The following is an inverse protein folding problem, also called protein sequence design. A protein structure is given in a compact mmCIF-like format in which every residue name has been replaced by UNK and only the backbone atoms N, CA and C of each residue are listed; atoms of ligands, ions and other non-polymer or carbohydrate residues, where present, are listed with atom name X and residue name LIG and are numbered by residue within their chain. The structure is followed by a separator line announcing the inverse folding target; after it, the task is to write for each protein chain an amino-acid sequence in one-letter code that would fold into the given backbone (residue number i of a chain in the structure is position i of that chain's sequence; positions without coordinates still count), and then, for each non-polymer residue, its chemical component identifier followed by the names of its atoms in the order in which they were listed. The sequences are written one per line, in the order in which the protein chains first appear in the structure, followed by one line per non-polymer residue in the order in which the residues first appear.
data_IF_685180330319
#
_entry.id   IF_685180330319
#
_cell.length_a   1.000
_cell.length_b   1.000
_cell.length_c   1.000
_cell.angle_alpha   90.00
_cell.angle_beta   90.00
_cell.angle_gamma   90.00
#
_symmetry.space_group_name_H-M   'P 1'
#
loop_
_entity.id
_entity.type
_entity.pdbx_description
1 polymer ?
#
# COMPACT_ATOMS: atom_id res chain seq x y z
N UNK A 1 10.04 -10.84 -11.80
CA UNK A 1 10.14 -10.08 -11.38
C UNK A 1 10.50 -10.25 -9.83
N UNK A 2 11.82 -9.89 -9.23
CA UNK A 2 11.92 -9.36 -8.02
C UNK A 2 11.30 -8.94 -7.61
N UNK A 3 11.53 -9.01 -6.01
CA UNK A 3 10.56 -8.30 -5.23
C UNK A 3 10.65 -6.88 -5.61
N UNK A 4 11.66 -6.00 -5.01
CA UNK A 4 11.77 -4.75 -5.59
C UNK A 4 11.00 -4.55 -6.99
N UNK A 5 11.12 -4.95 -7.70
CA UNK A 5 10.77 -4.95 -9.32
C UNK A 5 9.11 -5.09 -8.83
N UNK A 6 8.45 -5.75 -8.62
CA UNK A 6 6.73 -6.06 -8.29
C UNK A 6 6.84 -5.05 -7.37
N UNK A 7 7.09 -4.58 -6.10
CA UNK A 7 6.68 -3.28 -5.20
C UNK A 7 6.64 -2.46 -5.94
N UNK A 8 7.73 -2.17 -6.80
CA UNK A 8 7.61 -0.73 -7.58
C UNK A 8 6.89 -0.85 -8.57
N UNK A 9 6.22 -1.65 -9.17
CA UNK A 9 5.28 -1.30 -10.39
C UNK A 9 3.81 -1.23 -9.40
N UNK A 10 3.83 -2.20 -8.00
CA UNK A 10 2.18 -1.63 -7.72
C UNK A 10 1.96 -0.18 -7.34
N UNK A 11 2.98 0.08 -6.78
CA UNK A 11 3.42 1.56 -6.72
C UNK A 11 2.98 2.60 -7.26
N UNK A 12 3.52 2.31 -9.05
CA UNK A 12 3.05 2.86 -10.36
C UNK A 12 1.81 2.68 -10.63
N UNK A 13 0.81 1.36 -10.37
CA UNK A 13 -0.32 1.06 -10.93
C UNK A 13 -0.92 2.29 -9.48
N UNK A 14 -0.68 2.29 -8.48
CA UNK A 14 -1.72 2.66 -7.50
C UNK A 14 -1.48 4.36 -8.00
N UNK A 15 -0.39 4.84 -8.28
CA UNK A 15 -0.26 6.33 -8.53
C UNK A 15 -1.13 6.63 -10.18
N UNK A 16 -0.76 5.36 -10.80
CA UNK A 16 -1.41 5.77 -12.14
C UNK A 16 -3.24 6.02 -11.52
N UNK A 17 -4.20 5.22 -10.63
CA UNK A 17 -5.18 5.12 -10.09
C UNK A 17 -5.71 6.37 -9.50
N UNK A 18 -4.77 6.97 -8.83
CA UNK A 18 -4.88 8.17 -8.44
C UNK A 18 -4.95 9.26 -9.50
N UNK A 19 -3.81 9.59 -10.39
CA UNK A 19 -3.88 10.35 -11.66
C UNK A 19 -5.49 10.36 -12.38
N UNK A 20 -5.65 9.18 -12.42
CA UNK A 20 -7.35 9.35 -13.26
C UNK A 20 -8.39 9.80 -11.82
N UNK A 21 -8.63 9.62 -10.53
CA UNK A 21 -8.98 10.11 -9.60
C UNK A 21 -8.97 12.08 -10.03
N UNK A 22 -7.90 12.23 -10.03
CA UNK A 22 -7.65 13.43 -10.43
C UNK A 22 -8.36 13.93 -11.46
N UNK A 23 -8.18 13.58 -12.54
CA UNK A 23 -8.63 13.74 -13.87
C UNK A 23 -10.58 13.92 -13.93
N UNK A 24 -10.76 13.51 -12.78
CA UNK A 24 -12.84 13.18 -12.90
C UNK A 24 -12.92 14.55 -13.11
N UNK A 25 -14.07 14.59 -13.71
CA UNK A 25 -15.09 16.06 -14.02
C UNK A 25 -16.19 15.46 -12.63
N UNK A 26 -16.67 17.69 -11.96
CA UNK A 26 -17.14 17.68 -11.52
C UNK A 26 -18.49 16.13 -11.04
N UNK A 27 -19.42 16.26 -9.89
CA UNK A 27 -20.07 15.22 -10.04
C UNK A 27 -20.00 13.94 -10.49
N UNK A 28 -18.78 13.23 -10.83
CA UNK A 28 -18.57 11.69 -11.21
C UNK A 28 -18.30 11.25 -9.93
N UNK A 29 -19.48 10.72 -9.28
CA UNK A 29 -19.49 10.36 -7.89
C UNK A 29 -19.70 8.43 -7.94
N UNK A 30 -19.90 8.17 -9.13
CA UNK A 30 -19.79 6.37 -9.31
C UNK A 30 -18.35 6.07 -9.47
N UNK A 31 -17.82 7.09 -10.66
CA UNK A 31 -16.05 7.12 -11.11
C UNK A 31 -15.26 7.37 -10.07
N UNK A 32 -15.84 8.41 -8.51
CA UNK A 32 -15.11 8.22 -8.11
C UNK A 32 -14.59 7.34 -6.65
N UNK A 33 -16.27 6.67 -6.42
CA UNK A 33 -16.21 5.11 -5.99
C UNK A 33 -15.52 4.23 -6.16
N UNK A 34 -16.20 3.76 -7.87
CA UNK A 34 -14.58 3.05 -7.93
C UNK A 34 -13.40 2.97 -8.24
N UNK A 35 -13.04 4.01 -8.61
CA UNK A 35 -11.86 4.18 -8.47
C UNK A 35 -11.17 3.86 -7.32
N UNK A 36 -11.76 4.82 -5.89
CA UNK A 36 -11.10 4.80 -4.74
C UNK A 36 -11.34 2.84 -3.82
N UNK A 37 -12.57 2.32 -4.69
CA UNK A 37 -12.41 1.01 -4.23
C UNK A 37 -11.23 0.24 -4.65
N UNK A 38 -10.73 0.47 -6.39
CA UNK A 38 -9.46 -0.16 -6.32
C UNK A 38 -8.36 0.36 -6.10
N UNK A 39 -8.35 1.48 -5.86
CA UNK A 39 -7.35 2.07 -5.30
C UNK A 39 -6.75 1.62 -3.82
N UNK A 40 -8.16 0.89 -2.46
CA UNK A 40 -8.25 0.64 -1.55
C UNK A 40 -7.77 -0.66 -1.67
N UNK A 41 -8.47 -1.81 -2.56
CA UNK A 41 -8.03 -3.06 -2.69
C UNK A 41 -6.41 -3.30 -2.92
N UNK A 42 -6.04 -2.72 -3.76
CA UNK A 42 -4.65 -2.37 -4.16
C UNK A 42 -3.81 -2.38 -2.56
N UNK A 43 -3.75 -1.35 -2.20
CA UNK A 43 -2.82 -0.07 -0.95
C UNK A 43 -3.34 -2.03 0.19
N UNK A 44 -4.77 -2.46 -0.09
CA UNK A 44 -4.66 -3.37 1.26
C UNK A 44 -4.08 -4.58 0.97
N UNK A 45 -3.86 -5.07 -0.35
CA UNK A 45 -3.29 -6.34 -0.89
C UNK A 45 -1.65 -5.89 -0.22
N UNK A 46 -1.60 -4.73 -0.62
CA UNK A 46 -0.04 -4.29 -1.06
C UNK A 46 0.50 -4.30 0.36
N UNK A 47 0.19 -3.35 1.39
CA UNK A 47 0.43 -3.62 2.99
C UNK A 47 0.54 -4.95 3.15
N UNK A 48 -0.48 -5.70 3.34
CA UNK A 48 -0.41 -6.77 3.68
C UNK A 48 1.03 -7.86 3.24
N UNK A 49 1.10 -7.99 1.87
CA UNK A 49 2.13 -8.83 1.71
C UNK A 49 3.72 -8.14 2.22
N UNK A 50 3.79 -6.61 2.31
CA UNK A 50 5.13 -6.58 2.79
C UNK A 50 5.47 -6.75 4.47
N UNK A 51 3.81 -6.76 5.34
CA UNK A 51 4.28 -6.84 6.32
C UNK A 51 4.37 -7.89 6.83
N UNK A 52 4.13 -9.28 5.62
CA UNK A 52 3.59 -10.51 6.23
C UNK A 52 5.39 -10.92 5.66
N UNK A 53 5.78 -10.94 4.59
CA UNK A 53 6.90 -11.07 3.83
C UNK A 53 7.81 -10.19 3.50
N UNK A 54 7.86 -8.78 3.11
CA UNK A 54 8.75 -8.31 2.61
C UNK A 54 9.66 -7.72 3.82
N UNK A 55 8.98 -7.04 5.07
CA UNK A 55 9.34 -6.35 6.18
C UNK A 55 10.25 -7.50 7.05
N UNK A 56 9.77 -8.66 7.19
CA UNK A 56 10.16 -9.73 7.90
C UNK A 56 11.56 -10.47 7.85
N UNK A 57 11.44 -10.11 6.28
CA UNK A 57 13.11 -10.64 5.46
C UNK A 57 13.62 -9.61 5.20
N UNK A 58 13.58 -7.95 5.35
CA UNK A 58 14.84 -7.38 6.09
C UNK A 58 14.96 -6.91 7.54
N UNK A 59 14.56 -8.20 8.65
CA UNK A 59 14.43 -7.56 9.48
C UNK A 59 15.60 -7.78 10.45
N UNK A 60 16.84 -6.53 11.02
CA UNK A 60 18.00 -6.71 11.74
C UNK A 60 17.75 -5.77 12.45
N UNK A 61 18.90 -5.86 13.29
CA UNK A 61 18.77 -4.70 14.32
C UNK A 61 18.87 -3.36 13.98
N UNK A 62 19.76 -3.23 12.92
CA UNK A 62 20.03 -1.86 12.18
C UNK A 62 19.02 -1.10 11.16
N UNK A 63 17.47 -2.05 10.85
CA UNK A 63 16.62 -2.21 10.11
C UNK A 63 15.16 -1.22 10.63
N UNK A 64 15.20 -1.83 12.04
CA UNK A 64 14.17 -2.10 13.09
C UNK A 64 13.18 -0.65 13.35
N UNK A 65 14.08 0.20 13.18
CA UNK A 65 13.43 1.86 13.15
C UNK A 65 12.70 2.59 12.12
N UNK A 66 13.34 2.02 10.89
CA UNK A 66 12.94 2.25 9.49
C UNK A 66 11.58 1.22 9.38
N UNK A 67 11.38 -0.09 9.61
CA UNK A 67 10.46 -0.87 9.31
C UNK A 67 9.25 -0.19 10.59
N UNK A 68 9.30 -0.20 11.21
CA UNK A 68 8.72 0.45 12.59
C UNK A 68 8.30 1.58 12.19
N UNK A 69 8.81 2.60 11.77
CA UNK A 69 8.46 3.97 10.42
C UNK A 69 7.36 3.44 9.73
N UNK A 70 7.68 2.53 8.68
CA UNK A 70 6.80 2.03 7.52
C UNK A 70 5.76 1.19 7.63
N UNK A 71 5.61 0.63 9.12
CA UNK A 71 4.30 -0.01 9.44
C UNK A 71 3.62 1.09 10.13
N UNK A 72 3.75 1.87 10.70
CA UNK A 72 3.56 2.84 10.93
C UNK A 72 2.80 3.72 10.18
N UNK A 73 3.04 4.01 9.12
CA UNK A 73 2.56 4.68 7.79
C UNK A 73 1.50 3.97 6.84
N UNK A 74 1.52 2.80 7.25
CA UNK A 74 0.65 1.78 6.90
C UNK A 74 -0.55 2.21 7.16
N UNK A 75 -0.69 1.98 8.76
CA UNK A 75 -1.39 1.84 9.91
C UNK A 75 -2.66 3.50 9.63
N UNK A 76 -1.47 4.61 9.31
CA UNK A 76 -2.03 5.70 8.88
C UNK A 76 -2.86 5.45 7.39
N UNK A 77 -2.18 5.10 6.53
CA UNK A 77 -3.24 5.25 5.16
C UNK A 77 -4.76 3.88 5.53
N UNK A 78 -3.96 2.92 6.39
CA UNK A 78 -5.52 2.17 6.62
C UNK A 78 -6.36 2.80 7.56
N UNK A 79 -6.18 3.64 8.13
CA UNK A 79 -7.07 4.02 9.20
C UNK A 79 -8.16 5.32 8.10
N UNK A 80 -7.40 5.97 6.65
CA UNK A 80 -8.04 6.66 5.90
C UNK A 80 -8.95 6.23 5.01
N UNK A 81 -8.37 4.79 4.74
CA UNK A 81 -9.42 3.98 3.91
C UNK A 81 -10.49 3.65 4.23
N UNK A 82 -10.06 3.34 6.15
CA UNK A 82 -11.56 3.07 7.13
C UNK A 82 -12.54 3.97 6.81
N UNK A 83 -12.29 5.19 6.82
CA UNK A 83 -12.80 6.41 6.85
C UNK A 83 -13.35 6.38 5.64
N UNK A 84 -12.78 6.21 4.33
CA UNK A 84 -13.65 6.48 3.40
C UNK A 84 -14.49 5.08 3.06
N UNK A 85 -14.39 4.20 3.28
CA UNK A 85 -14.95 2.86 3.65
C UNK A 85 -16.44 2.98 3.53
N UNK A 86 -16.51 4.45 4.83
CA UNK A 86 -17.65 4.15 5.63
C UNK A 86 -18.14 5.84 4.68
N UNK A 87 -17.88 6.21 4.08
CA UNK A 87 -18.05 7.92 3.46
C UNK A 87 -18.92 7.43 2.15
N UNK A 88 -19.92 8.28 1.53
CA UNK A 88 -20.44 8.21 -0.03
C UNK A 88 -19.19 9.45 -0.78
N UNK A 89 -19.01 9.10 -2.25
CA UNK A 89 -18.73 9.73 -2.61
C UNK A 89 -19.02 11.16 -3.20
N UNK A 90 -19.95 11.27 -2.57
CA UNK A 90 -21.09 12.93 -2.66
C UNK A 90 -20.86 13.60 -1.77
N UNK A 91 -19.99 13.00 -0.34
CA UNK A 91 -19.67 13.59 0.91
C UNK A 91 -18.58 14.81 0.18
N UNK A 92 -18.57 15.89 1.49
CA UNK A 92 -17.68 16.75 0.91
C UNK A 92 -16.50 16.80 1.33
N UNK A 93 -16.40 16.36 2.33
CA UNK A 93 -14.87 15.26 2.41
C UNK A 93 -14.14 14.60 2.06
N UNK A 94 -14.89 13.72 1.05
CA UNK A 94 -14.21 12.81 0.40
C UNK A 94 -13.05 13.19 -0.57
N UNK A 95 -13.23 14.24 -1.41
CA UNK A 95 -11.92 14.22 -1.97
C UNK A 95 -10.81 14.57 -1.22
N UNK A 96 -11.06 15.79 -0.50
CA UNK A 96 -10.09 15.64 0.70
C UNK A 96 -9.37 14.69 1.33
N UNK A 97 -10.02 13.51 1.84
CA UNK A 97 -9.75 12.79 2.94
C UNK A 97 -8.99 11.72 1.70
N UNK A 98 -9.36 11.84 -0.08
CA UNK A 98 -8.29 11.52 -0.87
C UNK A 98 -7.37 11.75 -1.43
N UNK A 99 -6.97 13.15 -1.15
CA UNK A 99 -6.26 13.69 -1.37
C UNK A 99 -4.67 13.66 -0.32
N UNK A 100 -5.69 13.18 0.75
CA UNK A 100 -4.43 12.93 1.97
C UNK A 100 -3.86 11.97 1.65
N UNK A 101 -4.42 11.14 1.36
CA UNK A 101 -4.55 9.37 1.85
C UNK A 101 -3.47 9.40 0.84
N UNK A 102 -3.04 10.53 -1.00
CA UNK A 102 -2.50 10.20 -1.87
C UNK A 102 -0.97 10.89 -1.21
N UNK A 103 -1.05 11.64 -0.71
CA UNK A 103 -0.16 12.49 -0.42
C UNK A 103 0.95 11.69 0.88
N UNK A 104 -0.09 10.94 1.92
CA UNK A 104 0.70 9.98 2.56
C UNK A 104 1.03 8.56 1.71
N UNK A 105 0.23 8.60 0.89
CA UNK A 105 1.29 7.34 0.00
C UNK A 105 2.10 6.98 -0.42
N UNK A 106 2.39 8.70 -1.10
CA UNK A 106 3.28 9.27 -2.08
C UNK A 106 4.48 9.45 -1.45
N UNK A 107 4.59 9.34 -0.13
CA UNK A 107 5.88 9.76 1.28
C UNK A 107 6.29 8.29 1.61
N UNK A 108 5.25 6.96 2.14
CA UNK A 108 5.21 6.15 2.77
C UNK A 108 6.58 5.79 1.30
N UNK A 109 6.18 5.46 -0.30
CA UNK A 109 6.95 5.13 -1.29
C UNK A 109 8.05 6.03 -1.56
N UNK A 110 8.60 6.86 -1.20
CA UNK A 110 9.71 7.48 -1.44
C UNK A 110 10.22 7.07 -0.49
N UNK A 111 10.21 7.13 0.56
CA UNK A 111 10.80 6.47 1.60
C UNK A 111 11.16 4.62 1.46
N UNK A 112 9.88 3.93 0.91
CA UNK A 112 10.38 3.06 0.70
C UNK A 112 11.14 2.41 -0.30
N UNK A 113 11.29 3.09 -1.82
CA UNK A 113 12.03 2.79 -2.49
C UNK A 113 13.11 3.55 -2.51
N UNK A 114 13.50 4.11 -1.43
CA UNK A 114 14.86 5.02 -1.20
C UNK A 114 15.34 4.36 0.16
N UNK A 115 14.97 4.30 1.15
CA UNK A 115 16.03 3.83 2.45
C UNK A 115 15.78 1.96 2.53
N UNK A 116 14.41 1.13 2.10
CA UNK A 116 13.91 -0.01 2.32
C UNK A 116 14.80 -0.96 1.65
N UNK A 117 14.95 0.02 -0.10
CA UNK A 117 15.18 -0.64 -0.84
C UNK A 117 16.12 -1.12 -1.26
N UNK A 118 17.14 0.16 -0.30
CA UNK A 118 18.94 -0.21 -0.11
C UNK A 118 19.09 -1.15 0.68
N UNK A 119 18.31 -1.12 1.79
CA UNK A 119 18.35 -2.17 2.49
C UNK A 119 18.07 -3.33 1.88
N UNK A 120 17.35 -3.74 1.67
CA UNK A 120 17.09 -5.01 0.56
C UNK A 120 18.21 -5.26 0.08
N UNK A 121 18.32 -4.41 -1.17
CA UNK A 121 19.96 -4.84 -1.52
C UNK A 121 20.95 -5.31 -1.62
N UNK A 122 21.07 -4.83 0.20
CA UNK A 122 22.25 -5.25 0.96
C UNK A 122 22.33 -6.53 1.54
N UNK A 123 21.06 -6.40 1.81
CA UNK A 123 20.85 -8.06 3.08
C UNK A 123 20.45 -9.07 2.15
N UNK A 124 19.72 -9.28 1.30
CA UNK A 124 19.46 -10.27 0.51
C UNK A 124 20.09 -10.24 -1.03
N UNK A 125 20.36 -11.71 -1.35
CA UNK A 125 20.79 -11.76 -2.83
C UNK A 125 19.97 -11.76 -3.50
N UNK A 126 20.48 -11.91 -4.89
CA UNK A 126 19.67 -11.67 -5.88
C UNK A 126 18.42 -12.68 -6.02
N UNK A 127 19.62 -13.89 -5.48
CA UNK A 127 18.42 -14.96 -5.73
C UNK A 127 17.10 -15.10 -5.02
N UNK A 128 17.44 -14.19 -3.38
CA UNK A 128 16.57 -14.22 -2.43
C UNK A 128 15.27 -13.51 -2.55
N UNK A 129 15.79 -12.36 -3.58
CA UNK A 129 14.90 -11.24 -4.11
C UNK A 129 14.14 -11.43 -5.13
N UNK A 130 14.66 -12.58 -6.01
CA UNK A 130 13.45 -13.72 -6.81
C UNK A 130 12.51 -14.47 -6.38
N UNK A 131 12.96 -15.26 -5.24
CA UNK A 131 12.39 -16.08 -4.44
C UNK A 131 11.25 -15.11 -4.12
N UNK A 132 11.45 -13.80 -3.17
CA UNK A 132 10.70 -13.28 -2.83
C UNK A 132 9.63 -13.02 -3.63
N UNK A 133 10.11 -12.45 -4.80
CA UNK A 133 9.42 -11.71 -5.99
C UNK A 133 7.80 -12.64 -6.15
N UNK A 134 8.45 -14.11 -6.20
CA UNK A 134 7.71 -14.73 -6.73
C UNK A 134 6.20 -15.04 -5.47
N UNK A 135 6.70 -15.38 -4.35
CA UNK A 135 6.08 -15.47 -3.18
C UNK A 135 4.80 -13.97 -3.02
N UNK A 136 5.36 -12.63 -3.09
CA UNK A 136 4.79 -11.59 -3.18
C UNK A 136 4.00 -12.18 -4.42
N UNK A 137 4.03 -12.42 -5.49
CA UNK A 137 3.28 -11.85 -6.12
C UNK A 137 1.60 -13.07 -6.48
N UNK A 138 2.58 -14.38 -6.08
CA UNK A 138 1.51 -15.56 -5.75
C UNK A 138 0.60 -15.43 -4.55
N UNK A 139 0.76 -14.44 -3.56
CA UNK A 139 0.15 -14.37 -2.05
C UNK A 139 -0.79 -12.53 -2.65
N UNK A 140 0.06 -11.78 -3.32
CA UNK A 140 -0.99 -10.84 -3.91
C UNK A 140 -2.03 -10.70 -4.77
N UNK A 141 -2.11 -11.92 -6.06
CA UNK A 141 -2.71 -12.27 -6.52
C UNK A 141 -3.75 -12.94 -5.95
N UNK A 142 -3.62 -13.68 -4.74
CA UNK A 142 -4.74 -14.45 -4.19
C UNK A 142 -5.49 -13.53 -3.53
N UNK A 143 -5.18 -12.47 -2.78
CA UNK A 143 -5.68 -11.61 -2.18
C UNK A 143 -6.36 -10.67 -3.08
N UNK A 144 -6.36 -10.50 -4.22
CA UNK A 144 -6.61 -9.77 -5.25
C UNK A 144 -8.36 -10.11 -5.47
N UNK A 145 -8.30 -11.73 -5.50
CA UNK A 145 -8.76 -12.83 -5.88
C UNK A 145 -10.53 -12.54 -4.93
N UNK A 146 -10.61 -11.46 -4.00
CA UNK A 146 -11.47 -11.01 -3.22
C UNK A 146 -11.24 -9.50 -3.14
N UNK A 147 -11.53 -9.33 -2.25
CA UNK A 147 -12.05 -7.96 -1.91
C UNK A 147 -11.31 -6.99 -0.56
N UNK A 148 -10.06 -6.99 -0.93
CA UNK A 148 -9.08 -6.96 0.16
C UNK A 148 -9.23 -5.46 0.70
N UNK A 149 -9.98 -4.67 0.57
CA UNK A 149 -9.97 -3.53 0.92
C UNK A 149 -11.05 -3.74 2.56
N UNK A 150 -11.72 -4.56 2.44
CA UNK A 150 -12.66 -4.70 3.20
C UNK A 150 -12.22 -5.67 4.48
N UNK A 151 -10.90 -5.61 4.79
CA UNK A 151 -10.25 -6.36 5.73
C UNK A 151 -9.63 -5.26 6.31
N UNK A 152 -9.25 -4.27 5.68
CA UNK A 152 -8.34 -2.96 6.28
C UNK A 152 -9.42 -2.33 7.42
N UNK A 153 -10.20 -2.51 7.71
CA UNK A 153 -11.10 -1.78 8.77
C UNK A 153 -10.28 -3.09 10.55
N UNK A 154 -10.60 -3.92 10.51
CA UNK A 154 -10.01 -4.72 11.54
C UNK A 154 -8.57 -4.55 11.60
N UNK A 155 -7.60 -3.92 10.93
CA UNK A 155 -5.86 -3.63 11.08
C UNK A 155 -6.19 -1.89 11.33
N UNK A 156 -6.77 -1.67 12.08
CA UNK A 156 -6.26 0.24 12.11
C UNK A 156 -6.67 0.08 13.37
N UNK A 157 -6.43 -0.68 14.59
CA UNK A 157 -6.37 -0.39 15.82
C UNK A 157 -4.79 -0.32 16.60
N UNK A 158 -4.03 -0.64 15.93
CA UNK A 158 -2.41 -0.42 15.86
C UNK A 158 -1.67 -1.10 14.80
N UNK A 159 -0.42 -0.75 14.96
CA UNK A 159 0.42 -0.83 13.84
C UNK A 159 0.58 -2.42 13.41
N UNK A 160 0.85 -2.93 12.71
CA UNK A 160 1.42 -4.86 11.90
C UNK A 160 2.84 -4.51 13.17
N UNK A 161 3.08 -5.94 13.80
CA UNK A 161 4.24 -6.05 13.87
C UNK A 161 5.50 -6.59 13.37
N UNK A 162 6.63 -6.08 13.62
CA UNK A 162 7.63 -6.31 13.33
C UNK A 162 8.55 -7.49 13.29
#
# INVERSE_FOLDING_TARGET
MNALELIKQQHEEVAGLFKKYEKLAEHADAERQELFEQIADRLGAHAKIEEDYFYPALKKEDTEDDLREAVEEHLSVKRLIADLLEMDASDEEFDAKMKVLQEQVEHHVEEEEGDLFKAARKLLSKDQLDDLGIQLEEEYDTLMEGEPRNDVPAETEHAAPI
#
